data_IF_528494228618
#
_entry.id   IF_528494228618
#
_cell.length_a   1.000
_cell.length_b   1.000
_cell.length_c   1.000
_cell.angle_alpha   90.00
_cell.angle_beta   90.00
_cell.angle_gamma   90.00
#
_symmetry.space_group_name_H-M   'P 1'
#
loop_
_entity.id
_entity.type
_entity.pdbx_description
1 polymer ?
#
# COMPACT_ATOMS: atom_id res chain seq x y z
N UNK A 1 -3.70 -21.75 -14.59
CA UNK A 1 -3.98 -21.99 -13.54
C UNK A 1 -3.86 -23.49 -12.73
N UNK A 2 -2.94 -23.44 -11.81
CA UNK A 2 -3.18 -25.07 -10.97
C UNK A 2 -4.47 -24.40 -10.18
N UNK A 3 -5.37 -25.37 -10.55
CA UNK A 3 -6.36 -25.18 -9.19
C UNK A 3 -6.23 -26.64 -8.60
N UNK A 4 -6.61 -26.64 -7.31
CA UNK A 4 -6.57 -27.73 -6.56
C UNK A 4 -6.97 -28.99 -6.86
N UNK A 5 -6.61 -29.91 -6.34
CA UNK A 5 -7.12 -30.98 -7.70
C UNK A 5 -8.79 -31.28 -7.51
N UNK A 6 -9.01 -30.96 -6.27
CA UNK A 6 -11.14 -30.99 -6.17
C UNK A 6 -11.68 -29.96 -7.43
N UNK A 7 -11.06 -28.94 -7.24
CA UNK A 7 -11.76 -27.96 -8.08
C UNK A 7 -11.65 -28.71 -9.82
N UNK A 8 -10.73 -28.89 -9.85
CA UNK A 8 -9.90 -29.22 -11.36
C UNK A 8 -11.05 -30.89 -12.03
N UNK A 9 -11.01 -31.67 -10.98
CA UNK A 9 -12.13 -32.98 -10.82
C UNK A 9 -13.72 -32.23 -11.34
N UNK A 10 -14.08 -31.53 -10.33
CA UNK A 10 -15.61 -30.44 -10.52
C UNK A 10 -15.41 -29.65 -11.93
N UNK A 11 -14.64 -29.17 -12.26
CA UNK A 11 -14.65 -28.49 -13.49
C UNK A 11 -14.49 -29.29 -14.66
N UNK A 12 -13.96 -30.45 -14.67
CA UNK A 12 -14.01 -31.46 -15.52
C UNK A 12 -15.45 -32.56 -15.95
N UNK A 13 -15.80 -32.34 -14.59
CA UNK A 13 -17.35 -33.23 -14.48
C UNK A 13 -18.46 -32.59 -14.79
N UNK A 14 -18.57 -30.80 -14.54
CA UNK A 14 -19.36 -30.16 -14.73
C UNK A 14 -20.32 -29.77 -13.71
N UNK A 15 -19.82 -30.61 -12.54
CA UNK A 15 -20.79 -30.73 -11.15
C UNK A 15 -20.11 -30.81 -10.31
N UNK A 16 -20.36 -29.21 -9.81
CA UNK A 16 -19.05 -28.70 -8.75
C UNK A 16 -20.39 -28.34 -7.50
N UNK A 17 -19.74 -29.27 -6.27
CA UNK A 17 -20.06 -28.33 -4.91
C UNK A 17 -19.61 -27.41 -4.80
N UNK A 18 -21.21 -26.79 -3.89
CA UNK A 18 -20.92 -25.70 -3.25
C UNK A 18 -19.90 -25.19 -1.96
N UNK A 19 -19.06 -26.21 -2.09
CA UNK A 19 -17.72 -26.23 -0.63
C UNK A 19 -16.92 -26.50 -1.86
N UNK A 20 -16.60 -26.94 -3.25
CA UNK A 20 -15.89 -27.36 -4.00
C UNK A 20 -15.79 -25.68 -4.40
N UNK A 21 -16.74 -24.82 -5.01
CA UNK A 21 -17.07 -23.85 -5.87
C UNK A 21 -16.55 -22.42 -5.01
N UNK A 22 -16.58 -23.32 -3.32
CA UNK A 22 -15.75 -21.65 -2.47
C UNK A 22 -14.53 -21.53 -2.87
N UNK A 23 -13.87 -22.62 -2.88
CA UNK A 23 -12.17 -22.88 -3.14
C UNK A 23 -12.32 -22.35 -4.81
N UNK A 24 -12.54 -22.73 -5.60
CA UNK A 24 -12.59 -22.20 -6.75
C UNK A 24 -12.71 -20.88 -7.25
N UNK A 25 -13.75 -19.62 -6.03
CA UNK A 25 -13.81 -18.24 -6.28
C UNK A 25 -12.58 -18.10 -5.47
N UNK A 26 -11.86 -18.48 -3.83
CA UNK A 26 -11.22 -18.59 -3.50
C UNK A 26 -9.62 -18.70 -3.93
N UNK A 27 -9.55 -19.60 -4.89
CA UNK A 27 -8.18 -19.63 -5.85
C UNK A 27 -7.55 -18.70 -6.76
N UNK A 28 -9.02 -18.45 -7.69
CA UNK A 28 -9.57 -17.12 -8.69
C UNK A 28 -8.35 -16.09 -7.80
N UNK A 29 -9.39 -15.66 -6.70
CA UNK A 29 -9.16 -14.49 -5.99
C UNK A 29 -7.72 -14.21 -5.48
N UNK A 30 -7.20 -15.24 -4.83
CA UNK A 30 -5.64 -15.37 -4.49
C UNK A 30 -4.88 -14.82 -6.07
N UNK A 31 -5.23 -15.54 -6.95
CA UNK A 31 -4.25 -15.31 -8.66
C UNK A 31 -4.42 -13.83 -8.74
N UNK A 32 -6.13 -13.79 -8.24
CA UNK A 32 -6.28 -12.04 -8.86
C UNK A 32 -5.54 -10.92 -7.82
N UNK A 33 -5.59 -11.01 -6.92
CA UNK A 33 -4.39 -9.79 -5.95
C UNK A 33 -2.95 -10.31 -6.21
N UNK A 34 -2.37 -11.75 -6.82
CA UNK A 34 -1.09 -12.07 -6.56
C UNK A 34 -1.02 -11.10 -8.16
N UNK A 35 -1.39 -11.18 -9.21
CA UNK A 35 -1.53 -9.96 -10.43
C UNK A 35 -1.81 -8.36 -10.30
N UNK A 36 -2.80 -8.27 -9.11
CA UNK A 36 -2.84 -6.68 -9.34
C UNK A 36 -3.14 -6.52 -7.64
N UNK A 37 -1.98 -6.13 -7.05
CA UNK A 37 -2.57 -5.73 -5.84
C UNK A 37 -3.64 -5.00 -5.44
N UNK A 38 -4.05 -4.17 -6.44
CA UNK A 38 -5.69 -3.98 -5.98
C UNK A 38 -6.80 -3.87 -7.11
N UNK A 39 -7.06 -4.91 -7.22
CA UNK A 39 -8.30 -5.54 -8.72
C UNK A 39 -9.24 -4.50 -8.76
N UNK A 40 -9.46 -3.75 -9.68
CA UNK A 40 -10.89 -2.59 -9.71
C UNK A 40 -12.02 -3.86 -9.95
N UNK A 41 -13.24 -2.86 -9.44
CA UNK A 41 -14.52 -4.27 -9.98
C UNK A 41 -14.59 -4.38 -11.53
N UNK A 42 -13.79 -3.41 -12.68
CA UNK A 42 -13.87 -3.94 -13.88
C UNK A 42 -13.13 -5.52 -14.44
N UNK A 43 -12.04 -4.89 -13.38
CA UNK A 43 -11.10 -6.21 -13.05
C UNK A 43 -11.57 -7.85 -13.12
N UNK A 44 -12.38 -7.53 -11.91
CA UNK A 44 -13.30 -8.63 -11.39
C UNK A 44 -14.55 -8.91 -12.31
N UNK A 45 -15.34 -7.87 -13.10
CA UNK A 45 -15.97 -7.83 -13.81
C UNK A 45 -15.60 -8.88 -15.08
N UNK A 46 -14.33 -8.50 -15.29
CA UNK A 46 -13.75 -9.11 -16.73
C UNK A 46 -13.27 -10.69 -16.54
N UNK A 47 -13.03 -10.79 -15.67
CA UNK A 47 -12.59 -12.58 -14.84
C UNK A 47 -13.95 -13.04 -15.04
N UNK A 48 -15.23 -12.19 -14.16
CA UNK A 48 -16.07 -12.93 -14.30
C UNK A 48 -16.41 -13.52 -15.46
N UNK A 49 -16.78 -12.72 -16.49
CA UNK A 49 -17.48 -12.38 -17.82
C UNK A 49 -16.32 -13.79 -18.45
N UNK A 50 -15.34 -13.73 -18.21
CA UNK A 50 -14.35 -15.11 -18.70
C UNK A 50 -14.45 -16.58 -18.16
N UNK A 51 -14.82 -16.33 -17.06
CA UNK A 51 -15.61 -17.65 -16.35
C UNK A 51 -16.28 -17.87 -16.90
N UNK A 52 -17.27 -17.01 -16.90
CA UNK A 52 -18.81 -17.82 -17.09
C UNK A 52 -18.85 -17.92 -18.90
N UNK A 53 -17.79 -17.70 -20.04
CA UNK A 53 -17.99 -17.90 -21.01
C UNK A 53 -16.77 -19.49 -21.05
N UNK A 54 -16.32 -19.89 -19.85
CA UNK A 54 -15.68 -20.65 -19.90
C UNK A 54 -16.18 -21.99 -19.59
N UNK A 55 -17.03 -21.74 -18.36
CA UNK A 55 -18.01 -22.04 -17.24
C UNK A 55 -19.25 -22.15 -17.34
N UNK A 56 -19.96 -22.26 -18.17
CA UNK A 56 -21.54 -21.61 -18.27
C UNK A 56 -22.12 -22.36 -16.88
N UNK A 57 -22.24 -23.74 -16.55
CA UNK A 57 -22.24 -23.98 -15.47
C UNK A 57 -22.71 -23.66 -14.39
N UNK A 58 -21.62 -22.82 -14.36
CA UNK A 58 -21.23 -21.96 -12.73
C UNK A 58 -22.08 -20.50 -12.94
N UNK A 59 -22.76 -20.58 -13.76
CA UNK A 59 -23.63 -18.83 -13.91
C UNK A 59 -24.88 -19.60 -12.94
N UNK A 60 -25.23 -18.56 -11.54
CA UNK A 60 -26.58 -18.86 -10.90
C UNK A 60 -27.58 -18.54 -11.81
N UNK A 61 -28.61 -19.21 -11.37
CA UNK A 61 -29.93 -19.33 -11.71
C UNK A 61 -30.75 -18.41 -10.87
N UNK A 62 -30.83 -16.90 -10.76
CA UNK A 62 -31.37 -16.40 -9.25
C UNK A 62 -30.49 -16.21 -8.14
N UNK A 63 -30.44 -15.16 -7.82
CA UNK A 63 -29.65 -15.15 -6.10
C UNK A 63 -27.92 -14.99 -6.48
N UNK A 64 -26.99 -13.98 -5.72
CA UNK A 64 -25.73 -14.09 -5.62
C UNK A 64 -25.03 -14.32 -6.75
N UNK A 65 -24.30 -13.57 -7.50
CA UNK A 65 -23.76 -13.63 -8.52
C UNK A 65 -22.37 -14.12 -8.26
N UNK A 66 -21.45 -14.68 -9.18
CA UNK A 66 -20.08 -15.27 -8.64
C UNK A 66 -19.48 -14.40 -8.47
N UNK A 67 -19.79 -12.87 -8.86
CA UNK A 67 -19.16 -11.61 -9.23
C UNK A 67 -19.40 -11.28 -7.45
N UNK A 68 -20.27 -11.49 -6.77
CA UNK A 68 -20.70 -11.13 -5.16
C UNK A 68 -20.05 -12.74 -4.82
N UNK A 69 -19.69 -13.44 -4.91
CA UNK A 69 -18.69 -14.40 -4.40
C UNK A 69 -17.50 -14.26 -4.32
N UNK A 70 -16.74 -13.42 -5.76
CA UNK A 70 -15.57 -13.18 -5.38
C UNK A 70 -15.18 -11.54 -4.91
N UNK A 71 -15.84 -10.86 -5.10
CA UNK A 71 -16.20 -9.15 -4.13
C UNK A 71 -16.60 -9.52 -2.73
N UNK A 72 -16.81 -10.78 -2.22
CA UNK A 72 -17.06 -10.79 -0.76
C UNK A 72 -15.69 -11.73 -0.17
N UNK A 73 -14.25 -11.90 -0.94
CA UNK A 73 -13.20 -12.53 -0.61
C UNK A 73 -12.51 -10.91 -0.25
N UNK A 74 -12.78 -9.82 -0.68
CA UNK A 74 -12.40 -8.23 -0.87
C UNK A 74 -12.34 -8.23 1.18
N UNK A 75 -12.51 -8.89 2.20
CA UNK A 75 -12.65 -8.87 3.55
C UNK A 75 -10.89 -9.71 3.83
N UNK A 76 -10.11 -8.48 4.99
CA UNK A 76 -9.22 -9.22 5.09
C UNK A 76 -9.53 -10.12 6.43
N UNK A 77 -8.45 -11.12 6.93
CA UNK A 77 -8.18 -12.40 7.53
C UNK A 77 -9.16 -12.35 9.08
N UNK A 78 -9.45 -13.33 9.24
CA UNK A 78 -10.57 -13.91 10.14
C UNK A 78 -9.38 -13.30 11.57
N UNK A 79 -11.23 -12.52 12.23
CA UNK A 79 -10.90 -11.87 13.63
C UNK A 79 -10.76 -12.67 14.50
N UNK A 80 -9.45 -12.31 15.59
CA UNK A 80 -9.19 -13.29 16.38
C UNK A 80 -10.18 -12.47 17.78
N UNK A 81 -10.72 -13.02 18.83
CA UNK A 81 -12.10 -12.06 19.15
C UNK A 81 -11.40 -11.42 20.49
N UNK A 82 -11.96 -10.00 19.78
CA UNK A 82 -11.51 -9.22 21.48
C UNK A 82 -12.24 -8.09 21.19
N UNK A 83 -12.00 -7.20 20.42
CA UNK A 83 -12.19 -5.69 20.05
C UNK A 83 -13.16 -4.85 19.15
N UNK A 84 -14.31 -5.00 19.67
CA UNK A 84 -15.36 -4.17 18.65
C UNK A 84 -14.91 -2.67 18.90
N UNK A 85 -14.81 -2.20 17.69
CA UNK A 85 -15.02 -0.99 17.07
C UNK A 85 -15.71 -1.64 15.69
N UNK A 86 -17.23 -0.99 15.45
CA UNK A 86 -17.70 -1.39 14.34
C UNK A 86 -17.30 0.11 13.75
N UNK A 87 -16.54 0.24 12.53
CA UNK A 87 -16.32 1.23 11.74
C UNK A 87 -17.25 1.03 10.20
N UNK A 88 -17.99 1.61 10.00
CA UNK A 88 -19.08 1.59 9.02
C UNK A 88 -18.21 1.71 7.46
N UNK A 89 -17.69 0.73 6.68
CA UNK A 89 -17.12 0.67 5.55
C UNK A 89 -18.31 1.43 4.69
N UNK A 90 -17.61 2.47 4.30
CA UNK A 90 -18.43 3.18 2.93
C UNK A 90 -18.09 2.33 2.03
N UNK A 91 -19.42 1.95 1.01
CA UNK A 91 -19.50 0.99 -0.07
C UNK A 91 -18.35 1.73 -1.26
N UNK A 92 -17.58 1.01 -2.27
CA UNK A 92 -16.56 0.89 -3.27
C UNK A 92 -17.64 1.56 -4.48
N UNK A 93 -17.33 3.24 -5.08
CA UNK A 93 -17.05 2.70 -6.39
C UNK A 93 -15.99 3.88 -6.84
N UNK A 94 -15.36 3.54 -8.18
CA UNK A 94 -14.90 3.55 -9.21
C UNK A 94 -13.89 4.91 -8.61
N UNK A 95 -12.43 4.43 -8.91
CA UNK A 95 -11.37 4.91 -8.59
C UNK A 95 -11.27 5.30 -7.33
N UNK A 96 -9.90 5.20 -6.49
CA UNK A 96 -9.71 5.79 -5.31
C UNK A 96 -10.17 7.56 -5.04
N UNK A 97 -11.73 7.57 -5.35
CA UNK A 97 -11.98 9.07 -5.19
C UNK A 97 -11.17 10.10 -3.92
N UNK A 98 -11.21 11.03 -4.12
CA UNK A 98 -10.61 11.66 -3.09
C UNK A 98 -11.29 11.80 -1.64
N UNK A 99 -12.35 11.17 -1.58
CA UNK A 99 -13.03 10.88 -0.20
C UNK A 99 -12.58 9.80 0.48
N UNK A 100 -11.93 8.34 -0.09
CA UNK A 100 -11.15 7.05 0.53
C UNK A 100 -9.86 7.88 1.19
N UNK A 101 -9.03 8.96 0.30
CA UNK A 101 -7.91 9.38 0.56
C UNK A 101 -8.16 10.11 2.31
N UNK A 102 -9.46 11.42 1.94
CA UNK A 102 -9.80 12.17 3.09
C UNK A 102 -9.76 11.42 4.23
N UNK A 103 -10.62 10.40 4.02
CA UNK A 103 -11.11 9.73 5.04
C UNK A 103 -9.93 8.81 6.04
N UNK A 104 -8.85 8.26 5.49
CA UNK A 104 -7.90 7.68 6.07
C UNK A 104 -6.68 8.16 6.07
N UNK A 105 -6.92 9.72 5.88
CA UNK A 105 -6.00 10.74 5.98
C UNK A 105 -6.27 11.78 7.39
N UNK A 106 -7.73 11.31 7.70
CA UNK A 106 -8.36 11.53 9.35
C UNK A 106 -8.33 10.59 10.16
N UNK A 107 -7.93 9.71 9.68
CA UNK A 107 -7.76 8.68 10.81
C UNK A 107 -6.12 7.93 10.89
N UNK A 108 -5.67 8.59 10.01
CA UNK A 108 -3.74 8.77 10.36
C UNK A 108 -3.65 9.93 11.37
N UNK A 109 -4.28 11.50 11.19
CA UNK A 109 -4.28 12.22 12.00
C UNK A 109 -4.92 11.91 13.33
N UNK A 110 -5.76 11.65 13.24
CA UNK A 110 -6.41 11.23 14.74
C UNK A 110 -5.60 9.90 15.13
N UNK A 111 -4.93 9.11 15.22
CA UNK A 111 -4.31 8.70 15.37
C UNK A 111 -2.83 8.77 16.44
N UNK A 112 -2.25 10.14 15.17
CA UNK A 112 -1.17 10.69 15.78
C UNK A 112 -1.63 11.30 16.87
N UNK A 113 -2.64 12.05 16.73
CA UNK A 113 -3.05 13.01 17.99
C UNK A 113 -3.19 12.42 19.02
N UNK A 114 -2.77 11.12 19.13
CA UNK A 114 -3.92 10.39 20.86
C UNK A 114 -2.21 10.55 21.35
N UNK A 115 -2.58 10.76 22.36
CA UNK A 115 -1.07 10.92 23.45
C UNK A 115 0.03 9.47 23.47
N UNK A 116 -0.20 8.49 22.80
CA UNK A 116 0.36 7.09 22.60
C UNK A 116 -0.48 6.29 21.34
N UNK A 117 0.43 7.02 20.08
CA UNK A 117 -0.47 6.72 19.06
C UNK A 117 0.24 5.28 18.44
N UNK A 118 -0.41 4.29 18.08
CA UNK A 118 0.06 3.35 17.43
C UNK A 118 0.58 2.88 16.47
N UNK A 119 2.10 2.73 16.86
CA UNK A 119 2.70 2.98 15.32
C UNK A 119 2.36 1.71 14.64
N UNK A 120 1.77 0.51 14.51
CA UNK A 120 1.39 -0.65 13.90
C UNK A 120 0.47 -0.17 13.15
N UNK A 121 -0.37 0.62 13.77
CA UNK A 121 -1.66 0.94 13.01
C UNK A 121 -1.06 2.36 11.90
N UNK A 122 -0.47 3.18 12.13
CA UNK A 122 0.33 4.50 11.89
C UNK A 122 1.19 3.59 10.52
N UNK A 123 1.90 2.38 10.53
CA UNK A 123 2.44 2.09 9.31
C UNK A 123 1.60 1.51 8.31
N UNK A 124 0.48 0.82 8.93
CA UNK A 124 -0.43 -0.01 7.76
C UNK A 124 -1.54 1.29 7.22
N UNK A 125 -1.63 2.30 7.73
CA UNK A 125 -1.91 3.51 6.82
C UNK A 125 -1.10 4.16 6.12
N UNK A 126 -0.22 3.88 6.66
CA UNK A 126 0.79 4.59 5.30
C UNK A 126 1.07 3.53 4.53
N UNK A 127 1.10 1.84 4.50
CA UNK A 127 1.84 1.16 3.33
C UNK A 127 0.17 1.71 2.48
N UNK A 128 -1.09 1.62 3.31
CA UNK A 128 -2.43 1.32 2.36
C UNK A 128 -2.13 2.62 0.85
N UNK A 129 -1.46 3.84 1.72
CA UNK A 129 -1.36 4.76 0.04
C UNK A 129 -0.09 4.85 0.04
N UNK A 130 1.02 4.16 -0.03
CA UNK A 130 2.03 4.31 -0.48
C UNK A 130 2.38 4.49 -2.09
N UNK A 131 1.04 4.18 -2.85
CA UNK A 131 0.93 4.41 -4.33
C UNK A 131 0.38 5.56 -4.18
N UNK A 132 -0.55 6.06 -3.71
CA UNK A 132 -1.26 7.55 -4.48
C UNK A 132 -0.21 8.27 -3.46
N UNK A 133 0.78 8.52 -2.35
CA UNK A 133 1.84 9.13 -2.24
C UNK A 133 2.92 9.21 -3.63
N UNK A 134 3.44 8.21 -3.69
CA UNK A 134 4.32 8.18 -4.76
C UNK A 134 3.87 8.96 -5.86
N UNK A 135 2.34 8.30 -6.38
CA UNK A 135 2.39 9.13 -7.63
C UNK A 135 2.44 10.82 -7.43
N UNK A 136 1.58 11.26 -6.25
CA UNK A 136 2.42 13.08 -5.84
C UNK A 136 2.93 13.04 -5.72
N UNK A 137 4.33 12.25 -5.26
CA UNK A 137 5.55 12.40 -5.23
C UNK A 137 6.49 12.71 -6.83
N UNK A 138 6.12 11.72 -7.39
CA UNK A 138 6.55 12.03 -8.95
C UNK A 138 5.90 12.72 -9.82
N UNK A 139 4.64 12.56 -9.73
CA UNK A 139 3.68 13.49 -10.81
C UNK A 139 3.58 14.57 -10.62
N UNK A 140 3.41 15.28 -9.23
CA UNK A 140 2.43 16.18 -8.72
C UNK A 140 2.58 16.57 -7.38
N UNK A 141 4.43 16.79 -7.21
CA UNK A 141 4.63 17.56 -6.53
C UNK A 141 4.68 18.23 -5.94
N UNK A 142 3.64 18.35 -4.33
CA UNK A 142 3.24 20.00 -3.83
C UNK A 142 4.11 20.50 -3.07
N UNK A 143 5.74 20.61 -2.97
CA UNK A 143 6.01 21.12 -2.11
C UNK A 143 6.28 20.15 -0.78
N UNK A 144 7.26 20.62 -0.10
CA UNK A 144 7.71 19.81 1.43
C UNK A 144 6.71 20.32 2.25
N UNK A 145 6.15 20.88 2.79
CA UNK A 145 5.27 22.04 4.06
C UNK A 145 3.76 21.38 3.78
N UNK A 146 3.48 21.30 2.55
CA UNK A 146 2.33 21.04 1.73
C UNK A 146 2.12 19.28 1.88
N UNK A 147 3.16 18.46 1.46
CA UNK A 147 3.06 17.09 1.71
C UNK A 147 3.32 16.41 2.95
N UNK A 148 3.99 17.01 3.95
CA UNK A 148 3.77 17.20 5.58
C UNK A 148 2.76 17.45 6.20
N UNK A 149 1.78 18.50 5.54
CA UNK A 149 0.30 18.94 6.06
C UNK A 149 -0.32 17.63 5.40
N UNK A 150 -0.28 17.19 4.65
CA UNK A 150 -1.20 16.36 3.84
C UNK A 150 -0.64 14.98 4.55
N UNK A 151 0.49 14.38 4.92
CA UNK A 151 1.28 13.24 5.15
C UNK A 151 2.09 13.49 6.73
N UNK A 152 1.33 13.74 8.04
CA UNK A 152 2.01 14.29 9.03
C UNK A 152 2.90 13.01 9.35
N UNK A 153 2.63 11.84 9.32
CA UNK A 153 3.57 10.72 9.64
C UNK A 153 4.77 10.52 8.77
N UNK A 154 5.01 11.05 7.51
CA UNK A 154 6.39 11.74 6.87
C UNK A 154 7.27 12.22 8.06
N UNK A 155 7.13 13.24 8.85
CA UNK A 155 7.57 13.89 9.77
C UNK A 155 8.47 12.84 10.64
N UNK A 156 7.94 11.97 10.97
CA UNK A 156 8.92 10.58 11.81
C UNK A 156 10.02 10.14 10.82
N UNK A 157 11.08 10.11 11.61
CA UNK A 157 12.19 9.67 10.40
C UNK A 157 11.79 8.19 9.91
N UNK A 158 10.97 7.32 10.50
CA UNK A 158 11.12 5.85 10.50
C UNK A 158 9.97 5.52 9.24
N UNK A 159 9.53 6.48 9.45
CA UNK A 159 7.96 6.68 8.34
C UNK A 159 8.82 7.43 7.15
N UNK A 160 9.54 8.12 7.16
CA UNK A 160 10.31 9.04 5.74
C UNK A 160 11.38 8.51 5.20
N UNK A 161 12.07 7.64 6.08
CA UNK A 161 12.90 6.72 5.85
C UNK A 161 12.53 5.52 4.94
N UNK A 162 11.47 5.15 5.73
CA UNK A 162 10.51 3.77 4.92
C UNK A 162 10.04 3.98 3.95
N UNK A 163 9.29 5.37 3.80
CA UNK A 163 8.56 6.16 2.12
C UNK A 163 9.63 5.99 1.08
N UNK A 164 11.19 6.39 1.47
CA UNK A 164 12.17 6.83 0.59
C UNK A 164 12.82 5.73 -0.06
N UNK A 165 12.80 4.89 0.77
CA UNK A 165 13.50 3.17 0.34
C UNK A 165 12.78 2.67 -0.50
N UNK A 166 11.43 3.08 -0.11
CA UNK A 166 10.30 2.01 -1.28
C UNK A 166 10.26 2.83 -2.28
N UNK A 167 10.50 4.10 -2.45
CA UNK A 167 10.05 4.75 -3.66
C UNK A 167 11.67 4.79 -4.47
N UNK A 168 12.84 4.48 -3.89
CA UNK A 168 13.88 4.22 -4.35
C UNK A 168 14.00 2.94 -5.02
N UNK A 169 13.66 2.09 -4.20
CA UNK A 169 13.71 0.65 -4.35
C UNK A 169 15.48 0.53 -3.43
N UNK A 170 15.80 1.28 -2.78
CA UNK A 170 16.68 0.99 -1.79
C UNK A 170 16.23 -0.08 -0.86
N UNK A 171 17.63 -0.49 -0.12
CA UNK A 171 17.13 -1.08 1.28
C UNK A 171 17.67 0.25 2.59
N UNK A 172 17.12 0.02 3.67
CA UNK A 172 17.82 0.96 4.92
C UNK A 172 19.02 1.37 5.01
N UNK A 173 19.78 0.72 4.53
CA UNK A 173 21.37 0.59 4.64
C UNK A 173 21.56 1.68 3.88
N UNK A 174 21.02 2.23 2.87
CA UNK A 174 20.92 3.33 1.86
C UNK A 174 20.77 4.44 2.46
N UNK A 175 20.07 4.62 3.52
CA UNK A 175 20.02 6.14 4.04
C UNK A 175 20.97 6.25 5.27
N UNK A 176 21.63 5.28 5.83
CA UNK A 176 22.70 5.24 6.93
C UNK A 176 23.52 5.73 6.26
N UNK A 177 24.57 5.00 4.84
CA UNK A 177 25.51 5.09 4.04
C UNK A 177 24.94 6.89 3.45
N UNK A 178 24.28 7.03 2.83
CA UNK A 178 23.99 8.17 2.45
C UNK A 178 23.94 9.46 3.37
N UNK A 179 23.49 9.31 4.58
CA UNK A 179 23.80 10.69 5.55
C UNK A 179 25.38 10.24 6.09
N UNK A 180 25.84 9.04 6.21
CA UNK A 180 27.60 9.55 6.45
C UNK A 180 28.30 10.28 5.24
N UNK A 181 28.08 9.49 4.19
CA UNK A 181 28.52 10.42 3.01
C UNK A 181 28.20 12.03 3.30
N UNK A 182 27.13 12.18 3.66
CA UNK A 182 26.78 13.63 3.66
C UNK A 182 27.48 14.55 4.83
N UNK A 183 27.18 14.12 6.15
CA UNK A 183 28.46 14.56 7.55
C UNK A 183 29.90 15.06 6.70
N UNK A 184 29.99 13.48 6.10
CA UNK A 184 31.82 13.80 5.45
C UNK A 184 32.17 14.39 4.82
N UNK A 185 30.97 14.88 4.19
CA UNK A 185 31.34 16.41 2.97
C UNK A 185 30.97 17.50 3.94
N UNK A 186 29.98 17.59 4.95
CA UNK A 186 29.84 18.72 5.37
C UNK A 186 31.07 19.36 6.33
N UNK A 187 31.60 18.24 7.26
CA UNK A 187 33.27 17.97 7.83
C UNK A 187 34.31 18.65 7.18
N UNK A 188 34.20 18.03 5.72
CA UNK A 188 35.15 18.95 4.89
C UNK A 188 34.96 19.88 4.46
N UNK A 189 33.99 20.29 3.99
CA UNK A 189 33.96 21.84 3.53
C UNK A 189 34.00 22.97 5.02
N UNK A 190 33.62 22.19 6.05
CA UNK A 190 34.08 23.61 7.37
C UNK A 190 35.56 23.92 6.97
N UNK A 191 36.14 22.33 6.83
CA UNK A 191 37.18 22.44 7.30
C UNK A 191 38.48 23.08 6.07
N UNK A 192 37.54 23.05 4.69
CA UNK A 192 38.18 23.91 3.74
C UNK A 192 38.55 25.44 4.23
N UNK A 193 36.67 25.88 4.80
CA UNK A 193 36.46 27.35 4.98
C UNK A 193 37.48 27.62 6.06
N UNK A 194 37.73 27.22 6.96
CA UNK A 194 38.46 26.95 7.96
C UNK A 194 39.94 27.45 7.83
N UNK A 195 40.65 26.59 6.51
CA UNK A 195 41.95 26.56 6.22
C UNK A 195 42.06 27.74 5.11
N UNK A 196 40.71 28.50 4.54
CA UNK A 196 40.87 29.50 3.72
C UNK A 196 41.15 30.85 4.51
N UNK A 197 40.04 31.04 5.58
CA UNK A 197 40.56 32.14 6.85
C UNK A 197 41.89 31.93 7.56
N UNK A 198 42.49 30.32 8.07
CA UNK A 198 43.85 30.40 8.36
C UNK A 198 44.88 31.05 7.43
N UNK A 199 44.95 30.77 6.20
CA UNK A 199 45.85 30.81 5.39
C UNK A 199 46.07 32.95 4.69
N UNK A 200 44.85 33.14 5.19
CA UNK A 200 44.13 34.73 4.80
C UNK A 200 44.83 35.05 5.92
N UNK A 201 45.03 34.73 7.21
CA UNK A 201 45.58 35.18 8.30
C UNK A 201 47.07 35.29 8.51
N UNK A 202 47.56 34.54 7.78
CA UNK A 202 49.31 33.83 7.64
C UNK A 202 49.89 34.84 6.15
N UNK A 203 48.50 35.34 5.28
CA UNK A 203 49.58 35.76 4.51
C UNK A 203 49.13 37.12 4.47
N UNK A 204 48.69 37.91 5.75
CA UNK A 204 48.90 39.49 6.23
C UNK A 204 49.59 39.55 7.21
N UNK A 205 50.54 38.54 8.02
CA UNK A 205 51.20 38.94 8.80
C UNK A 205 52.73 39.73 8.57
N UNK A 206 52.90 40.54 8.65
CA UNK A 206 54.36 40.97 8.00
C UNK A 206 55.64 40.29 8.65
#
# INVERSE_FOLDING_TARGET
MNFKSAVEADLKSHNMSTSTYRLFISDVASFMLAYKQYPTDEDWTTVTRAIFKEYPFLKPIGCGTTYSALTNQKSPIRKSPGVSISIPMPEVMGGEDKFSFDQHNKLLKAELSKSKPNRIVVSEVMDLFFAIRRDIINNSYPGILSLFETYPALQDYDQLTTEMCRIMKKSPEFIADAMKAWLSLYDKMEFEDLQYEINKIQINTP
#
